data_IF_258642669080
#
_entry.id   IF_258642669080
#
_cell.length_a   1.000
_cell.length_b   1.000
_cell.length_c   1.000
_cell.angle_alpha   90.00
_cell.angle_beta   90.00
_cell.angle_gamma   90.00
#
_symmetry.space_group_name_H-M   'P 1'
#
loop_
_entity.id
_entity.type
_entity.pdbx_description
1 polymer ?
#
# COMPACT_ATOMS: atom_id res chain seq x y z
N UNK A 1 10.71 18.91 -0.12
CA UNK A 1 10.33 18.32 1.35
C UNK A 1 8.93 18.15 1.49
N UNK A 2 8.71 17.12 1.46
CA UNK A 2 7.01 16.93 1.75
C UNK A 2 7.40 16.13 3.30
N UNK A 3 6.82 17.58 3.94
CA UNK A 3 7.28 17.82 5.60
C UNK A 3 6.03 17.18 6.62
N UNK A 4 5.71 16.23 5.51
CA UNK A 4 3.91 15.67 6.35
C UNK A 4 4.29 14.38 6.80
N UNK A 5 4.63 14.24 8.25
CA UNK A 5 4.45 12.78 8.69
C UNK A 5 3.84 12.74 9.09
N UNK A 6 2.96 12.11 7.36
CA UNK A 6 1.37 12.10 7.70
C UNK A 6 1.01 10.09 7.77
N UNK A 7 1.16 9.52 8.40
CA UNK A 7 0.54 8.05 8.65
C UNK A 7 0.01 8.25 7.48
N UNK A 8 0.60 6.86 6.47
CA UNK A 8 -0.64 6.87 5.29
C UNK A 8 -1.59 5.55 5.98
N UNK A 9 -2.64 5.31 5.83
CA UNK A 9 -3.86 4.19 5.89
C UNK A 9 -3.88 3.75 4.34
N UNK A 10 -3.76 2.24 4.29
CA UNK A 10 -3.78 1.75 3.02
C UNK A 10 -5.78 0.48 3.42
N UNK A 11 -6.68 1.01 2.73
CA UNK A 11 -7.59 0.27 3.12
C UNK A 11 -8.22 0.33 2.04
N UNK A 12 -9.38 -1.27 1.89
CA UNK A 12 -10.27 -1.68 0.54
C UNK A 12 -11.18 -1.65 1.16
N UNK A 13 -11.21 -1.39 2.58
CA UNK A 13 -12.85 -1.35 3.27
C UNK A 13 -12.99 0.59 3.35
N UNK A 14 -14.61 0.94 2.49
CA UNK A 14 -14.89 1.82 2.26
C UNK A 14 -15.49 2.92 3.87
N UNK A 15 -15.47 1.72 4.73
CA UNK A 15 -16.40 2.30 5.99
C UNK A 15 -14.93 3.00 6.78
N UNK A 16 -13.78 2.37 6.58
CA UNK A 16 -12.64 2.67 7.21
C UNK A 16 -11.94 3.80 6.84
N UNK A 17 -12.02 3.95 5.44
CA UNK A 17 -11.70 5.24 4.55
C UNK A 17 -12.51 6.35 5.10
N UNK A 18 -13.96 6.76 4.57
CA UNK A 18 -14.81 7.42 5.15
C UNK A 18 -14.70 7.84 6.88
N UNK A 19 -14.59 6.73 7.65
CA UNK A 19 -14.38 7.18 9.12
C UNK A 19 -13.08 7.95 9.02
N UNK A 20 -12.02 7.62 8.61
CA UNK A 20 -10.79 8.47 8.92
C UNK A 20 -10.69 10.06 8.21
N UNK A 21 -11.37 10.10 6.89
CA UNK A 21 -12.00 11.46 6.59
C UNK A 21 -12.78 11.88 7.07
N UNK A 22 -13.63 11.81 8.02
CA UNK A 22 -14.44 12.49 8.60
C UNK A 22 -14.09 12.86 9.73
N UNK A 23 -13.19 12.03 10.68
CA UNK A 23 -12.97 12.02 12.35
C UNK A 23 -11.48 12.34 12.75
N UNK A 24 -10.47 11.77 11.44
CA UNK A 24 -9.09 11.75 11.58
C UNK A 24 -8.78 12.46 10.24
N UNK A 25 -8.74 13.50 9.68
CA UNK A 25 -8.42 14.67 8.35
C UNK A 25 -7.90 14.01 7.39
N UNK A 26 -7.70 12.58 7.33
CA UNK A 26 -7.15 11.59 6.20
C UNK A 26 -7.29 12.77 5.34
N UNK A 27 -6.68 12.51 4.13
CA UNK A 27 -7.34 12.73 2.43
C UNK A 27 -6.92 11.52 2.17
N UNK A 28 -7.92 11.34 0.76
CA UNK A 28 -7.40 10.40 -0.22
C UNK A 28 -6.52 10.84 -1.16
N UNK A 29 -5.06 10.35 -1.16
CA UNK A 29 -4.19 10.93 -2.00
C UNK A 29 -4.38 10.56 -3.65
N UNK A 30 -3.69 11.29 -4.45
CA UNK A 30 -3.59 10.93 -5.78
C UNK A 30 -4.59 11.94 -6.65
N UNK A 31 -4.75 12.18 -8.16
CA UNK A 31 -5.22 13.44 -8.43
C UNK A 31 -6.87 12.90 -8.74
N UNK A 32 -7.57 14.27 -7.85
CA UNK A 32 -9.07 13.55 -7.90
C UNK A 32 -9.71 12.99 -6.88
N UNK A 33 -8.79 12.56 -5.73
CA UNK A 33 -9.11 11.46 -4.98
C UNK A 33 -9.02 10.08 -5.24
N UNK A 34 -8.31 9.50 -6.09
CA UNK A 34 -8.05 7.78 -6.85
C UNK A 34 -7.04 7.73 -5.80
N UNK A 35 -7.71 6.01 -5.72
CA UNK A 35 -7.22 5.04 -4.70
C UNK A 35 -5.54 4.92 -5.19
N UNK A 36 -4.62 4.49 -4.09
CA UNK A 36 -3.56 4.01 -4.64
C UNK A 36 -3.23 2.88 -6.17
N UNK A 37 -4.36 2.36 -6.02
CA UNK A 37 -4.13 1.33 -7.22
C UNK A 37 -5.07 0.41 -6.86
N UNK A 38 -5.75 -1.06 -8.08
CA UNK A 38 -6.75 -2.03 -7.78
C UNK A 38 -6.34 -3.13 -7.29
N UNK A 39 -6.51 -3.65 -6.17
CA UNK A 39 -6.35 -5.50 -5.97
C UNK A 39 -7.49 -6.35 -6.32
N UNK A 40 -7.49 -7.15 -6.15
CA UNK A 40 -8.31 -8.33 -6.49
C UNK A 40 -8.98 -8.38 -5.22
N UNK A 41 -10.16 -8.91 -4.49
CA UNK A 41 -10.84 -8.78 -3.40
C UNK A 41 -11.00 -10.69 -2.81
N UNK A 42 -10.71 -11.22 -4.24
CA UNK A 42 -10.62 -12.65 -3.92
C UNK A 42 -9.53 -13.32 -4.68
N UNK A 43 -8.83 -14.37 -4.67
CA UNK A 43 -7.90 -14.65 -4.94
C UNK A 43 -8.51 -15.43 -6.41
N UNK A 44 -7.33 -14.93 -7.41
CA UNK A 44 -7.28 -14.80 -9.19
C UNK A 44 -6.10 -15.67 -9.46
N UNK A 45 -5.94 -16.81 -10.42
CA UNK A 45 -4.66 -16.97 -11.10
C UNK A 45 -3.43 -16.23 -10.33
N UNK A 46 -2.79 -16.49 -10.63
CA UNK A 46 -0.74 -15.63 -10.36
C UNK A 46 -1.23 -14.33 -9.91
N UNK A 47 -1.94 -14.67 -8.47
CA UNK A 47 -2.10 -13.62 -7.45
C UNK A 47 -1.65 -13.84 -5.92
N UNK A 48 -1.15 -13.22 -5.27
CA UNK A 48 -1.03 -13.68 -4.05
C UNK A 48 -1.23 -12.37 -3.09
N UNK A 49 -1.79 -12.96 -1.69
CA UNK A 49 -2.44 -11.60 -0.75
C UNK A 49 -1.51 -10.71 -0.19
N UNK A 50 -2.47 -9.80 -0.09
CA UNK A 50 -1.45 -8.37 0.41
C UNK A 50 -2.25 -8.27 2.44
N UNK A 51 -0.93 -8.67 2.98
CA UNK A 51 -1.43 -8.60 4.37
C UNK A 51 -0.74 -7.09 4.82
N UNK A 52 -1.97 -6.79 5.41
CA UNK A 52 -1.79 -5.71 6.21
C UNK A 52 -1.41 -6.02 7.71
N UNK A 53 -0.14 -5.35 8.36
CA UNK A 53 0.04 -5.61 10.01
C UNK A 53 0.10 -4.62 10.68
N UNK A 54 0.28 -4.27 11.49
CA UNK A 54 0.28 -3.32 12.55
C UNK A 54 0.40 -3.64 14.17
N UNK A 55 1.69 -2.48 14.53
CA UNK A 55 2.63 -2.66 15.52
C UNK A 55 2.14 -1.31 16.39
N UNK A 56 1.06 -1.88 17.31
CA UNK A 56 0.31 -0.82 18.60
C UNK A 56 1.73 0.01 18.74
N UNK A 57 3.49 -0.50 19.51
CA UNK A 57 3.78 0.09 19.95
C UNK A 57 4.80 1.09 19.49
N UNK A 58 4.88 0.74 18.31
CA UNK A 58 5.37 1.84 17.32
C UNK A 58 4.21 3.03 16.10
N UNK A 59 3.09 2.54 16.36
CA UNK A 59 2.10 2.77 15.42
C UNK A 59 2.37 2.87 13.84
N UNK A 60 2.79 2.10 13.92
CA UNK A 60 3.56 1.86 11.93
C UNK A 60 2.38 0.45 11.36
N UNK A 61 2.05 0.72 9.97
CA UNK A 61 1.92 -0.26 9.45
C UNK A 61 2.86 -0.80 8.52
N UNK A 62 2.78 -2.59 8.12
CA UNK A 62 3.57 -2.84 7.47
C UNK A 62 2.61 -3.76 6.51
N UNK A 63 3.15 -3.74 5.16
CA UNK A 63 2.01 -4.34 4.17
C UNK A 63 3.27 -5.29 3.79
N UNK A 64 2.90 -6.65 3.35
CA UNK A 64 3.42 -7.49 2.73
C UNK A 64 2.72 -8.83 1.94
N UNK A 65 3.49 -9.08 0.90
CA UNK A 65 2.94 -10.30 0.32
C UNK A 65 3.55 -11.42 0.91
N UNK A 66 5.00 -11.39 1.42
CA UNK A 66 5.30 -12.47 1.74
C UNK A 66 5.72 -13.15 3.11
N UNK A 67 4.72 -14.26 2.93
CA UNK A 67 4.21 -15.31 3.92
C UNK A 67 5.39 -15.22 4.99
N UNK A 68 6.68 -15.34 4.47
CA UNK A 68 7.85 -15.46 5.74
C UNK A 68 8.04 -14.15 6.02
N UNK A 69 7.96 -12.87 5.55
CA UNK A 69 8.09 -11.80 6.12
C UNK A 69 7.43 -11.15 7.45
N UNK A 70 5.80 -11.70 6.75
CA UNK A 70 4.66 -11.46 7.75
C UNK A 70 4.98 -12.01 9.17
N UNK A 71 5.31 -13.86 8.62
CA UNK A 71 5.56 -14.81 10.00
C UNK A 71 6.34 -14.12 11.11
N UNK A 72 7.58 -13.67 10.49
CA UNK A 72 8.92 -12.87 11.12
C UNK A 72 8.58 -11.34 11.89
N UNK A 73 7.46 -10.92 11.33
CA UNK A 73 7.34 -9.45 11.95
C UNK A 73 6.57 -9.95 12.87
N UNK A 74 5.59 -10.68 12.58
CA UNK A 74 4.57 -11.22 13.92
C UNK A 74 5.48 -12.22 15.62
N UNK A 75 6.27 -12.72 15.00
CA UNK A 75 6.56 -13.27 15.82
C UNK A 75 8.04 -12.83 16.57
N UNK A 76 8.53 -11.99 15.97
CA UNK A 76 9.70 -11.10 16.55
C UNK A 76 9.68 -9.32 16.41
N UNK A 77 8.84 -9.26 16.28
CA UNK A 77 9.26 -7.46 15.45
C UNK A 77 7.56 -6.78 16.31
N UNK A 78 6.82 -7.21 16.69
CA UNK A 78 5.59 -7.07 17.59
C UNK A 78 4.19 -6.41 16.89
N UNK A 79 4.15 -6.84 15.16
CA UNK A 79 3.40 -6.79 14.66
C UNK A 79 2.00 -7.55 15.27
N UNK A 80 1.00 -7.18 14.49
CA UNK A 80 -0.29 -8.12 14.76
C UNK A 80 -0.89 -7.80 13.54
N UNK A 81 -1.17 -8.79 12.65
CA UNK A 81 -1.98 -9.60 11.57
C UNK A 81 -3.10 -8.44 11.82
N UNK A 82 -3.65 -7.76 10.80
CA UNK A 82 -4.63 -7.01 10.63
C UNK A 82 -5.93 -7.57 9.83
N UNK A 83 -5.38 -7.51 8.74
CA UNK A 83 -6.33 -7.99 7.76
C UNK A 83 -5.86 -8.97 6.40
N UNK A 84 -5.97 -9.50 5.42
CA UNK A 84 -5.33 -9.59 4.30
C UNK A 84 -6.44 -8.56 2.58
N UNK A 85 -5.64 -7.33 2.92
CA UNK A 85 -6.51 -6.36 2.27
C UNK A 85 -6.97 -6.62 0.61
N UNK A 86 -6.71 -7.74 -0.09
CA UNK A 86 -6.82 -8.20 -1.17
C UNK A 86 -5.71 -9.19 -1.84
N UNK A 87 -5.67 -9.39 -3.04
CA UNK A 87 -4.75 -9.73 -3.85
C UNK A 87 -4.03 -9.45 -4.89
N UNK A 88 -2.95 -8.99 -4.63
CA UNK A 88 -2.07 -8.47 -6.33
C UNK A 88 -1.30 -9.32 -6.87
N UNK A 89 -0.85 -9.27 -7.84
CA UNK A 89 0.12 -10.01 -8.92
C UNK A 89 1.83 -9.66 -8.62
N UNK A 90 2.36 -10.80 -8.45
CA UNK A 90 4.14 -10.90 -8.38
C UNK A 90 5.37 -10.33 -9.74
N UNK A 91 4.09 -10.57 -10.76
CA UNK A 91 5.23 -10.16 -11.71
C UNK A 91 4.35 -8.82 -12.43
N UNK A 92 5.30 -8.49 -13.01
CA UNK A 92 4.71 -7.15 -13.99
C UNK A 92 3.59 -7.48 -15.00
N UNK A 93 3.54 -6.67 -15.74
CA UNK A 93 2.20 -6.60 -16.75
C UNK A 93 1.44 -5.70 -16.92
N UNK A 94 0.72 -6.01 -18.39
CA UNK A 94 -0.19 -5.10 -19.13
C UNK A 94 -0.97 -4.13 -18.02
N UNK A 95 -0.98 -3.29 -17.95
CA UNK A 95 -1.94 -2.46 -16.52
C UNK A 95 -1.69 -2.53 -16.03
N UNK A 96 -0.76 -3.09 -15.15
CA UNK A 96 -0.06 -3.18 -13.49
C UNK A 96 1.18 -2.13 -13.78
N UNK A 97 1.18 -1.64 -12.48
CA UNK A 97 1.68 -0.60 -12.04
C UNK A 97 3.02 -1.16 -10.85
N UNK A 98 4.09 -1.00 -9.97
CA UNK A 98 4.61 -1.56 -9.29
C UNK A 98 4.30 -1.26 -7.91
N UNK A 99 3.57 -1.62 -6.75
CA UNK A 99 3.81 -0.89 -5.59
C UNK A 99 5.02 -1.08 -4.68
N UNK A 100 5.82 -0.16 -4.71
CA UNK A 100 7.13 -0.15 -3.89
C UNK A 100 6.59 0.63 -2.44
N UNK A 101 7.82 -0.09 -1.90
CA UNK A 101 8.15 0.27 -0.17
C UNK A 101 8.93 0.84 0.11
N UNK A 102 9.22 1.77 1.28
CA UNK A 102 10.24 2.08 1.43
C UNK A 102 10.26 2.11 3.11
N UNK A 103 11.13 2.31 3.60
CA UNK A 103 11.36 2.47 5.51
C UNK A 103 12.09 3.57 6.06
N UNK A 104 12.16 4.21 6.55
CA UNK A 104 12.49 5.02 7.65
C UNK A 104 12.75 5.07 9.30
N UNK A 105 14.21 4.19 9.39
CA UNK A 105 14.08 3.55 10.36
C UNK A 105 14.10 4.95 11.87
N UNK A 106 14.95 5.97 11.55
CA UNK A 106 14.77 6.98 12.52
C UNK A 106 12.99 6.99 12.77
N UNK A 107 11.92 6.75 11.78
CA UNK A 107 11.01 7.62 12.02
C UNK A 107 9.91 6.52 12.37
N UNK A 108 10.67 5.26 12.15
CA UNK A 108 9.46 3.59 12.70
C UNK A 108 8.83 3.64 11.87
N UNK A 109 9.04 3.65 10.62
CA UNK A 109 7.55 4.41 9.73
C UNK A 109 7.88 4.11 7.84
N UNK A 110 7.01 3.14 7.45
CA UNK A 110 7.08 2.48 5.96
C UNK A 110 5.90 3.26 5.05
N UNK A 111 6.17 3.90 4.22
CA UNK A 111 5.96 4.81 2.81
C UNK A 111 5.66 3.38 1.83
N UNK A 112 4.81 3.79 1.42
CA UNK A 112 4.01 2.68 -0.37
C UNK A 112 3.26 3.52 -1.06
N UNK A 113 3.81 3.44 -2.27
CA UNK A 113 3.07 4.67 -3.10
C UNK A 113 3.24 3.62 -4.97
N UNK A 114 2.94 3.63 -5.73
CA UNK A 114 3.00 3.31 -7.28
C UNK A 114 3.25 4.47 -7.70
N UNK A 115 3.45 5.39 -7.43
CA UNK A 115 4.29 6.86 -7.99
C UNK A 115 5.97 6.59 -8.20
N UNK A 116 6.40 5.97 -9.07
CA UNK A 116 7.91 6.28 -9.23
C UNK A 116 8.49 7.86 -8.83
N UNK A 117 8.11 8.46 -8.98
CA UNK A 117 8.34 10.09 -9.25
C UNK A 117 8.33 9.86 -6.97
N UNK A 118 7.59 9.43 -6.58
CA UNK A 118 7.27 9.72 -5.34
C UNK A 118 8.70 9.32 -4.63
N UNK A 119 8.75 7.31 -4.99
CA UNK A 119 9.30 6.89 -4.66
C UNK A 119 11.05 7.20 -4.59
N UNK A 120 11.34 7.78 -5.81
CA UNK A 120 12.64 8.20 -5.67
C UNK A 120 12.98 9.87 -5.29
N UNK A 121 11.58 10.58 -5.29
CA UNK A 121 11.63 11.90 -4.19
C UNK A 121 11.82 11.06 -2.49
N UNK A 122 11.25 10.16 -1.77
CA UNK A 122 11.28 10.22 -0.49
C UNK A 122 12.50 9.11 -0.55
N UNK A 123 13.04 8.50 -1.58
CA UNK A 123 14.65 8.20 -1.47
C UNK A 123 16.24 8.83 -1.78
N UNK A 124 15.47 10.22 -2.22
CA UNK A 124 16.16 11.04 -2.17
C UNK A 124 16.12 11.85 -0.91
N UNK A 125 15.18 12.26 -0.13
CA UNK A 125 15.27 12.60 1.16
C UNK A 125 15.67 11.66 2.40
N UNK A 126 15.91 10.90 2.54
CA UNK A 126 16.73 9.81 3.07
C UNK A 126 16.41 8.09 3.43
N UNK A 127 14.69 7.79 2.74
CA UNK A 127 13.90 6.70 3.20
C UNK A 127 14.72 5.74 2.12
N UNK A 128 14.86 4.34 2.99
CA UNK A 128 15.59 3.12 2.37
C UNK A 128 14.55 2.87 1.59
N UNK A 129 14.68 2.16 0.08
CA UNK A 129 14.14 1.48 -0.85
C UNK A 129 14.09 0.23 -0.06
N UNK A 130 13.05 -0.48 -0.21
CA UNK A 130 12.60 -1.90 0.05
C UNK A 130 12.14 -2.65 -1.20
N UNK A 131 12.05 -2.45 -2.27
CA UNK A 131 11.44 -2.98 -3.37
C UNK A 131 10.11 -2.51 -3.82
N UNK A 132 9.37 -3.70 -4.47
CA UNK A 132 8.27 -4.01 -4.77
C UNK A 132 7.85 -5.00 -3.98
N UNK A 133 6.52 -4.16 -3.59
CA UNK A 133 5.59 -5.90 -2.56
C UNK A 133 4.47 -6.31 -3.39
N UNK A 134 4.58 -5.66 -4.71
CA UNK A 134 3.43 -6.84 -5.95
C UNK A 134 3.20 -5.42 -6.88
N UNK A 135 2.46 -6.09 -8.20
CA UNK A 135 1.86 -4.92 -8.85
C UNK A 135 0.13 -5.07 -8.46
N UNK A 136 -0.26 -3.48 -9.00
CA UNK A 136 -1.50 -3.17 -8.80
C UNK A 136 -1.90 -2.64 -10.46
N UNK A 137 -3.31 -2.96 -10.64
CA UNK A 137 -4.06 -2.50 -11.59
C UNK A 137 -3.91 -1.04 -11.71
N UNK A 138 -3.54 -0.04 -12.43
CA UNK A 138 -3.21 1.23 -12.83
C UNK A 138 -4.72 1.96 -12.44
N UNK A 139 -4.87 2.62 -11.56
CA UNK A 139 -5.69 3.86 -12.17
C UNK A 139 -5.40 4.44 -13.42
N UNK A 140 -6.11 3.93 -14.69
CA UNK A 140 -5.77 4.31 -15.63
C UNK A 140 -6.72 5.57 -15.62
N UNK A 141 -6.07 6.65 -16.31
CA UNK A 141 -7.29 7.88 -16.31
C UNK A 141 -8.12 7.47 -18.10
N UNK A 142 -8.17 6.27 -18.22
CA UNK A 142 -9.24 5.82 -19.37
C UNK A 142 -9.00 4.20 -19.93
N UNK A 143 -9.00 3.85 -18.66
CA UNK A 143 -9.26 2.25 -18.87
C UNK A 143 -10.49 2.07 -19.93
N UNK A 144 -10.62 0.80 -20.82
CA UNK A 144 -11.54 0.89 -21.66
C UNK A 144 -12.94 0.54 -20.59
N UNK A 145 -13.93 1.31 -20.65
CA UNK A 145 -15.29 0.56 -19.96
C UNK A 145 -15.45 -0.20 -21.15
N UNK A 146 -15.91 -1.07 -20.64
CA UNK A 146 -16.56 -2.51 -20.99
C UNK A 146 -17.76 -2.15 -20.66
N UNK A 147 -18.25 -1.32 -21.53
CA UNK A 147 -19.96 -1.09 -21.55
C UNK A 147 -19.98 -2.49 -22.30
N UNK A 148 -21.12 -2.98 -20.84
CA UNK A 148 -22.03 -4.15 -21.99
C UNK A 148 -23.44 -3.02 -21.93
N UNK A 149 -23.08 -2.72 -23.17
CA UNK A 149 -24.87 -2.49 -23.88
C UNK A 149 -26.08 -3.19 -23.50
#
# INVERSE_FOLDING_TARGET
MQTDLVDHVYSTNETEVRYLIDFYGFSIEGKKGTATGYIHTSQQPDTVPLFRLYAIGISDHFLTTSVTERDHAIKRLGYHLESTLGYVRTEPGPGLVPFYRLHNAPAHDHYYTTSEHEHEDAARNGWAKEGVVGYLYALEDDAPVLTVT
#
